data_IF_397787759250
#
_entry.id   IF_397787759250
#
_cell.length_a   1.000
_cell.length_b   1.000
_cell.length_c   1.000
_cell.angle_alpha   90.00
_cell.angle_beta   90.00
_cell.angle_gamma   90.00
#
_symmetry.space_group_name_H-M   'P 1'
#
loop_
_entity.id
_entity.type
_entity.pdbx_description
1 polymer ?
#
# COMPACT_ATOMS: atom_id res chain seq x y z
N UNK A 1 11.07 4.06 6.59
CA UNK A 1 10.56 2.56 6.00
C UNK A 1 11.59 1.97 5.42
N UNK A 2 12.40 1.16 5.47
CA UNK A 2 13.26 0.36 4.94
C UNK A 2 12.57 -0.95 4.29
N UNK A 3 12.78 -1.13 3.06
CA UNK A 3 12.17 -2.29 2.17
C UNK A 3 13.26 -3.38 1.87
N UNK A 4 12.95 -4.60 2.09
CA UNK A 4 13.93 -5.89 1.42
C UNK A 4 14.95 -6.10 2.44
N UNK A 5 14.78 -5.58 3.52
CA UNK A 5 15.68 -5.82 4.64
C UNK A 5 15.71 -7.43 4.44
N UNK A 6 17.25 -8.05 4.76
CA UNK A 6 17.25 -9.25 4.89
C UNK A 6 18.65 -9.97 5.97
N UNK A 7 18.26 -10.82 7.29
CA UNK A 7 19.31 -11.24 7.81
C UNK A 7 19.44 -10.05 8.87
N UNK A 8 19.85 -10.55 10.34
CA UNK A 8 20.05 -9.97 11.26
C UNK A 8 20.77 -8.72 11.12
N UNK A 9 22.01 -9.04 10.64
CA UNK A 9 22.88 -7.74 10.31
C UNK A 9 22.23 -6.59 9.89
N UNK A 10 21.59 -6.54 8.28
CA UNK A 10 20.58 -5.55 7.89
C UNK A 10 19.49 -5.27 8.87
N UNK A 11 18.98 -6.05 9.38
CA UNK A 11 17.58 -5.98 10.66
C UNK A 11 18.31 -4.92 11.57
N UNK A 12 18.98 -5.09 12.33
CA UNK A 12 20.09 -4.65 13.24
C UNK A 12 20.50 -3.10 12.90
N UNK A 13 21.13 -2.77 11.47
CA UNK A 13 21.78 -1.70 11.10
C UNK A 13 20.30 -0.91 10.47
N UNK A 14 19.16 -1.10 9.87
CA UNK A 14 17.47 -0.80 9.89
C UNK A 14 16.80 -0.24 10.93
N UNK A 15 17.33 -0.85 11.94
CA UNK A 15 16.66 -0.55 13.00
C UNK A 15 17.24 0.83 13.76
N UNK A 16 19.05 0.93 13.73
CA UNK A 16 20.10 2.05 13.94
C UNK A 16 19.14 3.34 12.94
N UNK A 17 19.12 2.81 11.94
CA UNK A 17 18.37 4.28 10.29
C UNK A 17 17.44 4.59 11.65
N UNK A 18 16.15 3.65 11.86
CA UNK A 18 14.97 4.21 11.71
C UNK A 18 15.17 4.99 12.99
N UNK A 19 15.90 4.61 14.25
CA UNK A 19 15.63 5.17 15.36
C UNK A 19 16.63 7.01 14.89
N UNK A 20 17.49 6.69 14.27
CA UNK A 20 18.16 7.70 13.53
C UNK A 20 17.55 9.01 13.00
N UNK A 21 16.04 8.33 12.20
CA UNK A 21 15.58 9.33 11.42
C UNK A 21 14.63 10.26 12.29
N UNK A 22 14.61 10.18 14.02
CA UNK A 22 14.25 11.28 15.13
C UNK A 22 14.84 12.55 14.70
N UNK A 23 15.92 12.86 14.15
CA UNK A 23 17.17 13.73 14.34
C UNK A 23 17.38 14.06 13.03
N UNK A 24 16.63 13.36 11.96
CA UNK A 24 15.97 14.42 10.58
C UNK A 24 15.94 16.16 10.67
N UNK A 25 15.99 16.31 9.57
CA UNK A 25 15.48 17.93 9.62
C UNK A 25 13.97 17.71 9.74
N UNK A 26 13.26 17.14 8.84
CA UNK A 26 11.93 17.14 8.88
C UNK A 26 11.35 17.01 10.18
N UNK A 27 11.46 15.59 10.94
CA UNK A 27 11.57 15.59 12.12
C UNK A 27 11.53 16.41 13.57
N UNK A 28 13.06 17.07 13.48
CA UNK A 28 13.01 18.18 13.95
C UNK A 28 12.35 19.21 13.88
N UNK A 29 12.13 20.01 12.58
CA UNK A 29 10.81 20.71 12.10
C UNK A 29 9.58 20.41 12.20
N UNK A 30 9.28 19.23 12.50
CA UNK A 30 7.94 18.82 12.78
C UNK A 30 7.89 19.19 14.24
N UNK A 31 8.71 18.68 15.05
CA UNK A 31 8.62 19.08 16.34
C UNK A 31 8.32 19.97 16.95
N UNK A 32 9.14 21.08 16.47
CA UNK A 32 9.34 22.32 16.97
C UNK A 32 8.06 23.75 16.37
N UNK A 33 7.26 22.89 15.30
CA UNK A 33 6.27 23.26 14.94
C UNK A 33 5.03 22.75 15.84
N UNK A 34 5.18 21.80 16.14
CA UNK A 34 4.43 21.17 17.21
C UNK A 34 4.16 21.69 18.97
N UNK A 35 5.24 22.13 18.69
CA UNK A 35 5.76 22.56 20.27
C UNK A 35 6.05 21.25 20.91
N UNK A 36 6.54 19.88 20.62
CA UNK A 36 6.49 18.60 20.93
C UNK A 36 8.27 18.88 21.79
N UNK A 37 8.07 18.31 22.98
CA UNK A 37 9.82 18.57 23.60
C UNK A 37 10.44 17.61 23.17
N UNK A 38 11.65 17.21 22.75
CA UNK A 38 12.65 16.41 21.78
C UNK A 38 12.93 15.64 22.64
N UNK A 39 13.06 15.41 23.97
CA UNK A 39 13.34 14.13 25.21
C UNK A 39 12.23 13.86 25.37
N UNK A 40 10.68 13.69 25.11
CA UNK A 40 9.84 13.31 25.35
C UNK A 40 9.23 12.22 24.15
N UNK A 41 10.02 12.54 22.92
CA UNK A 41 9.80 11.65 21.89
C UNK A 41 10.32 10.51 21.81
N UNK A 42 9.46 9.21 21.54
CA UNK A 42 10.44 8.16 21.28
C UNK A 42 9.77 7.42 19.83
N UNK A 43 10.88 7.02 19.48
CA UNK A 43 10.20 5.62 17.85
C UNK A 43 10.33 4.04 18.61
N UNK A 44 9.21 3.25 18.39
CA UNK A 44 9.43 2.26 18.07
C UNK A 44 9.69 1.92 16.58
N UNK A 45 10.30 0.96 16.37
CA UNK A 45 10.85 -0.32 15.28
C UNK A 45 9.87 -1.59 15.19
N UNK A 46 9.31 -1.44 14.12
CA UNK A 46 8.00 -2.72 13.58
C UNK A 46 8.59 -3.48 12.53
N UNK A 47 9.39 -5.07 12.31
CA UNK A 47 9.77 -5.60 11.58
C UNK A 47 8.45 -6.40 11.15
N UNK A 48 8.31 -6.20 9.62
CA UNK A 48 7.08 -7.17 8.97
C UNK A 48 7.72 -7.47 8.15
N UNK A 49 7.10 -9.19 8.16
CA UNK A 49 7.48 -9.91 6.64
C UNK A 49 6.48 -8.97 5.92
N UNK A 50 7.74 -8.94 4.50
CA UNK A 50 6.91 -8.15 3.27
C UNK A 50 6.52 -9.33 2.60
N UNK A 51 5.24 -8.91 1.96
CA UNK A 51 4.73 -9.30 0.77
C UNK A 51 4.99 -9.41 -0.53
N UNK A 52 5.07 -10.41 -1.26
CA UNK A 52 5.95 -10.57 -2.65
C UNK A 52 4.45 -9.78 -3.51
N UNK A 53 4.60 -8.56 -3.06
CA UNK A 53 3.60 -8.16 -3.95
C UNK A 53 4.20 -7.22 -5.49
N UNK A 54 6.15 -7.51 -5.20
CA UNK A 54 6.58 -7.22 -6.17
C UNK A 54 6.22 -8.25 -7.30
N UNK A 55 5.66 -9.37 -6.86
CA UNK A 55 5.25 -10.47 -8.17
C UNK A 55 3.66 -10.44 -8.32
N UNK A 56 2.85 -9.58 -7.22
CA UNK A 56 1.67 -9.17 -7.55
C UNK A 56 1.18 -8.28 -7.82
N UNK A 57 0.88 -7.06 -6.66
CA UNK A 57 -0.01 -5.96 -6.71
C UNK A 57 -0.45 -5.52 -5.58
N UNK A 58 -0.29 -4.20 -5.36
CA UNK A 58 -0.51 -3.52 -4.15
C UNK A 58 -1.42 -2.43 -4.33
N UNK A 59 -2.00 -1.48 -3.08
CA UNK A 59 -2.77 -0.73 -2.94
C UNK A 59 -3.48 0.11 -2.16
N UNK A 60 -4.25 0.91 -2.31
CA UNK A 60 -4.68 1.73 -0.75
C UNK A 60 -6.62 1.42 -1.43
N UNK A 61 -7.24 0.98 -0.26
CA UNK A 61 -8.59 1.72 -0.22
C UNK A 61 -9.53 2.02 0.79
N UNK A 62 -10.71 2.92 0.36
CA UNK A 62 -10.77 3.57 1.77
C UNK A 62 -12.12 2.98 1.49
N UNK A 63 -12.83 3.16 2.71
CA UNK A 63 -14.44 2.39 2.83
C UNK A 63 -15.49 3.82 2.74
N UNK A 64 -15.45 4.71 2.16
CA UNK A 64 -15.67 5.72 1.71
C UNK A 64 -15.62 6.57 0.20
N UNK A 65 -16.59 7.01 -0.52
CA UNK A 65 -15.76 7.62 -1.74
C UNK A 65 -14.90 8.99 -1.29
N UNK A 66 -14.04 9.27 -1.22
CA UNK A 66 -12.99 10.23 -1.03
C UNK A 66 -13.24 11.70 -1.65
N UNK A 67 -14.06 11.82 -2.70
CA UNK A 67 -14.35 13.22 -2.74
C UNK A 67 -15.52 13.49 -2.25
N UNK A 68 -16.60 12.58 -2.71
CA UNK A 68 -18.20 13.08 -2.55
C UNK A 68 -18.17 12.57 -0.91
N UNK A 69 -18.02 12.35 -0.19
CA UNK A 69 -17.96 11.51 1.34
C UNK A 69 -19.19 10.34 1.35
N UNK A 70 -19.54 9.65 0.10
CA UNK A 70 -20.37 8.95 0.21
C UNK A 70 -19.81 7.55 0.44
N UNK A 71 -20.68 7.23 1.88
CA UNK A 71 -20.20 6.51 2.85
C UNK A 71 -20.82 4.47 2.18
N UNK A 72 -21.85 4.72 1.67
CA UNK A 72 -22.18 2.91 1.03
C UNK A 72 -21.19 2.62 -0.12
N UNK A 73 -20.17 3.82 -0.65
CA UNK A 73 -18.85 3.16 -1.56
C UNK A 73 -17.63 2.47 -0.84
N UNK A 74 -16.92 1.48 -1.54
CA UNK A 74 -15.31 1.48 -0.91
C UNK A 74 -14.93 1.61 -2.34
N UNK A 75 -13.52 2.75 -2.27
CA UNK A 75 -13.25 3.15 -3.53
C UNK A 75 -11.58 2.47 -3.30
N UNK A 76 -11.15 1.64 -3.94
CA UNK A 76 -9.58 0.48 -4.38
C UNK A 76 -8.94 1.36 -5.37
N UNK A 77 -7.96 1.46 -5.34
CA UNK A 77 -6.89 1.75 -6.07
C UNK A 77 -5.79 0.90 -6.01
N UNK A 78 -5.21 0.10 -7.71
CA UNK A 78 -4.22 -1.31 -7.00
C UNK A 78 -3.38 -0.76 -8.53
N UNK A 79 -2.10 -0.83 -8.16
CA UNK A 79 -1.33 -1.86 -9.20
C UNK A 79 0.17 -2.58 -9.26
N UNK A 80 0.65 -2.30 -10.32
CA UNK A 80 1.85 -3.61 -10.16
C UNK A 80 2.82 -2.89 -8.82
N UNK A 81 3.48 -4.32 -8.36
CA UNK A 81 4.79 -3.89 -7.93
C UNK A 81 4.19 -3.93 -6.41
N UNK A 82 5.26 -3.24 -5.21
CA UNK A 82 5.42 -2.40 -4.14
C UNK A 82 4.45 -1.73 -4.15
N UNK A 83 4.00 -0.86 -2.69
CA UNK A 83 2.87 -0.17 -2.42
C UNK A 83 3.39 1.64 -2.69
N UNK A 84 4.51 1.42 -2.57
CA UNK A 84 5.15 2.94 -2.39
C UNK A 84 5.09 3.60 -3.21
N UNK A 85 4.74 3.31 -4.66
CA UNK A 85 4.54 3.70 -5.91
C UNK A 85 3.54 4.26 -5.83
N UNK A 86 2.21 4.01 -5.04
CA UNK A 86 0.76 4.55 -4.81
C UNK A 86 0.74 5.19 -3.97
N UNK A 87 1.55 5.27 -2.78
CA UNK A 87 1.81 6.01 -1.52
C UNK A 87 2.28 7.73 -1.64
N UNK A 88 3.31 7.19 -2.67
CA UNK A 88 4.18 8.51 -3.54
C UNK A 88 3.11 9.43 -4.44
N UNK A 89 2.48 8.48 -5.32
CA UNK A 89 1.40 9.03 -6.23
C UNK A 89 2.07 8.75 -7.17
N UNK A 90 3.57 8.46 -7.89
CA UNK A 90 4.41 8.36 -8.66
C UNK A 90 4.01 7.04 -9.73
N UNK A 91 3.03 6.50 -9.66
CA UNK A 91 1.74 5.37 -10.20
C UNK A 91 0.37 6.15 -10.59
N UNK A 92 -0.16 5.77 -11.78
CA UNK A 92 -1.53 6.21 -12.11
C UNK A 92 -2.19 4.92 -12.31
N UNK A 93 -2.79 4.31 -10.74
CA UNK A 93 -3.35 3.14 -10.95
C UNK A 93 -4.76 2.42 -11.38
N UNK A 94 -5.01 1.59 -11.46
CA UNK A 94 -6.50 1.49 -11.74
C UNK A 94 -7.20 1.78 -10.57
N UNK A 95 -8.85 1.87 -11.17
CA UNK A 95 -9.57 2.41 -9.97
C UNK A 95 -10.93 1.90 -10.23
N UNK A 96 -11.36 1.34 -8.81
CA UNK A 96 -12.58 0.15 -8.36
C UNK A 96 -13.75 1.03 -7.39
N UNK A 97 -14.64 1.11 -8.32
CA UNK A 97 -16.03 1.50 -7.02
C UNK A 97 -16.69 0.25 -6.93
N UNK A 98 -16.83 0.19 -5.31
CA UNK A 98 -17.47 -1.46 -4.82
C UNK A 98 -18.87 -0.79 -4.06
N UNK A 99 -19.73 -1.16 -4.36
CA UNK A 99 -21.10 -0.61 -3.17
C UNK A 99 -21.43 -1.81 -2.16
N UNK A 100 -21.00 -1.29 -0.86
CA UNK A 100 -20.95 -2.58 0.27
C UNK A 100 -22.41 -2.83 0.30
N UNK A 101 -23.76 -2.36 0.09
CA UNK A 101 -24.76 -2.68 -0.06
C UNK A 101 -25.15 -4.31 -0.82
N UNK A 102 -24.69 -4.01 -2.11
CA UNK A 102 -24.93 -4.73 -2.72
C UNK A 102 -23.95 -6.61 -2.43
N UNK A 103 -22.61 -6.12 -2.17
CA UNK A 103 -21.89 -7.39 -1.23
C UNK A 103 -22.20 -8.19 -0.24
N UNK A 104 -23.35 -7.37 0.31
CA UNK A 104 -23.91 -7.68 2.03
C UNK A 104 -25.32 -8.36 0.90
N UNK A 105 -25.95 -8.21 0.07
CA UNK A 105 -27.10 -9.45 -0.26
C UNK A 105 -26.54 -10.01 -1.36
N UNK A 106 -25.35 -10.12 -1.84
CA UNK A 106 -24.82 -11.32 -3.09
C UNK A 106 -25.30 -11.09 -4.32
N UNK A 107 -24.89 -9.67 -4.77
CA UNK A 107 -25.30 -8.85 -5.74
C UNK A 107 -23.85 -8.70 -6.57
N UNK A 108 -23.70 -8.56 -8.04
CA UNK A 108 -22.87 -7.63 -8.38
C UNK A 108 -22.47 -6.41 -8.14
N UNK A 109 -21.35 -6.37 -7.38
CA UNK A 109 -21.14 -4.99 -6.12
C UNK A 109 -19.94 -4.27 -7.04
N UNK A 110 -19.78 -3.76 -7.74
CA UNK A 110 -18.28 -3.27 -8.47
C UNK A 110 -19.38 -2.31 -9.67
N UNK A 111 -19.26 -0.69 -9.51
CA UNK A 111 -19.91 0.33 -9.84
C UNK A 111 -19.02 0.63 -10.94
N UNK A 112 -18.17 0.69 -10.95
CA UNK A 112 -17.38 1.34 -11.75
C UNK A 112 -15.88 0.25 -11.73
N UNK A 113 -15.16 0.38 -13.02
CA UNK A 113 -13.63 0.28 -13.11
C UNK A 113 -12.99 1.31 -14.06
N UNK A 114 -11.68 2.00 -13.80
CA UNK A 114 -11.10 2.33 -14.54
C UNK A 114 -9.60 2.20 -14.57
N UNK A 115 -9.63 1.88 -15.57
CA UNK A 115 -8.02 1.44 -16.17
C UNK A 115 -6.62 1.98 -16.10
N UNK A 116 -5.89 2.26 -15.12
CA UNK A 116 -4.86 3.00 -14.88
C UNK A 116 -3.96 2.94 -16.34
N UNK A 117 -3.18 3.77 -15.82
CA UNK A 117 -1.66 3.64 -17.01
C UNK A 117 -1.35 2.71 -16.20
N UNK A 118 -0.64 2.60 -15.03
CA UNK A 118 0.27 2.04 -14.59
C UNK A 118 1.78 1.62 -15.18
N UNK A 119 2.15 2.98 -15.75
CA UNK A 119 3.68 2.88 -16.46
C UNK A 119 4.55 2.37 -15.65
N UNK A 120 4.96 2.60 -14.40
CA UNK A 120 5.89 1.60 -13.56
C UNK A 120 5.83 0.77 -12.59
N UNK A 121 6.08 -0.01 -12.62
CA UNK A 121 6.22 -0.83 -11.07
C UNK A 121 7.53 -0.93 -10.39
N UNK A 122 7.50 -0.94 -8.61
CA UNK A 122 8.57 -1.74 -7.99
C UNK A 122 9.03 -2.26 -7.78
N UNK A 123 10.32 -2.90 -7.65
CA UNK A 123 10.29 -4.65 -7.30
C UNK A 123 11.58 -4.65 -6.72
N UNK A 124 11.57 -6.10 -6.08
CA UNK A 124 12.56 -5.93 -5.47
C UNK A 124 14.22 -6.20 -6.33
N UNK A 125 15.34 -5.41 -6.04
CA UNK A 125 16.70 -5.69 -6.75
C UNK A 125 17.23 -6.81 -6.65
N UNK A 126 18.27 -6.89 -7.49
CA UNK A 126 18.90 -8.11 -7.20
C UNK A 126 19.99 -8.56 -6.15
N UNK A 127 19.95 -9.37 -5.48
CA UNK A 127 21.30 -9.71 -4.67
C UNK A 127 22.74 -8.84 -4.85
N UNK A 128 22.76 -8.72 -6.08
CA UNK A 128 24.51 -8.62 -7.22
C UNK A 128 24.61 -6.96 -6.82
N UNK A 129 23.69 -6.27 -6.94
CA UNK A 129 23.99 -4.75 -7.05
C UNK A 129 24.59 -4.45 -5.57
N UNK A 130 25.87 -3.93 -6.19
CA UNK A 130 26.95 -3.14 -4.99
C UNK A 130 26.58 -2.15 -4.44
N UNK A 131 25.27 -1.51 -5.13
CA UNK A 131 24.63 -0.20 -4.59
C UNK A 131 23.47 -0.80 -3.78
N UNK A 132 23.28 -0.30 -2.33
CA UNK A 132 22.45 -0.32 -1.19
C UNK A 132 20.68 -0.03 -1.69
N UNK A 133 20.04 -0.25 -2.82
CA UNK A 133 19.17 -0.33 -3.55
C UNK A 133 18.48 -1.56 -3.38
N UNK A 134 17.84 -1.67 -1.96
CA UNK A 134 16.84 -2.91 -1.80
C UNK A 134 15.81 -3.54 -2.65
N UNK A 135 15.54 -2.13 -3.91
CA UNK A 135 13.87 -2.11 -4.38
C UNK A 135 14.59 -1.50 -5.67
N UNK A 136 14.34 -1.98 -7.15
CA UNK A 136 13.87 -1.52 -8.14
C UNK A 136 12.83 -0.68 -8.75
N UNK A 137 13.02 0.36 -9.36
CA UNK A 137 11.71 0.95 -9.97
C UNK A 137 11.76 0.69 -11.65
N UNK A 138 10.98 -0.22 -12.61
CA UNK A 138 11.15 -0.37 -13.69
C UNK A 138 9.57 -0.01 -14.36
N UNK A 139 9.73 -0.37 -15.84
CA UNK A 139 8.80 -0.23 -16.48
C UNK A 139 7.99 -1.24 -16.71
N UNK A 140 6.75 -1.11 -16.68
CA UNK A 140 5.56 -2.75 -16.96
C UNK A 140 5.48 -2.28 -18.24
N UNK A 141 5.31 -3.69 -19.01
CA UNK A 141 5.17 -4.24 -20.13
C UNK A 141 3.80 -3.69 -20.49
N UNK A 142 3.64 -3.15 -21.70
CA UNK A 142 2.54 -2.51 -22.54
C UNK A 142 1.51 -3.53 -22.59
N UNK A 143 1.03 -4.71 -22.85
CA UNK A 143 0.41 -5.91 -22.66
C UNK A 143 -0.19 -5.95 -21.16
N UNK A 144 1.01 -5.60 -20.12
CA UNK A 144 0.11 -6.18 -18.62
C UNK A 144 -0.45 -4.63 -18.42
N UNK A 145 -0.02 -3.79 -18.50
CA UNK A 145 -0.53 -2.21 -18.62
C UNK A 145 -1.86 -2.02 -19.02
N UNK A 146 -2.59 -2.70 -20.31
CA UNK A 146 -3.51 -2.73 -20.93
C UNK A 146 -4.73 -4.09 -20.29
N UNK A 147 -4.50 -4.59 -19.30
CA UNK A 147 -5.19 -5.12 -18.20
C UNK A 147 -5.49 -4.84 -16.98
N UNK A 148 -6.23 -5.04 -16.04
CA UNK A 148 -6.47 -4.56 -14.27
C UNK A 148 -5.28 -5.45 -13.38
N UNK A 149 -5.36 -4.81 -12.59
CA UNK A 149 -4.27 -5.47 -11.78
C UNK A 149 -4.51 -6.57 -11.08
N UNK A 150 -6.09 -6.60 -10.37
CA UNK A 150 -6.66 -7.21 -10.30
C UNK A 150 -7.95 -7.87 -11.10
N UNK A 151 -8.43 -8.91 -10.47
CA UNK A 151 -9.80 -9.66 -10.77
C UNK A 151 -10.74 -8.88 -9.91
N UNK A 152 -12.50 -9.27 -10.73
CA UNK A 152 -13.25 -8.96 -10.03
C UNK A 152 -13.47 -9.35 -8.57
N UNK A 153 -13.36 -10.74 -8.56
CA UNK A 153 -13.72 -11.53 -7.34
C UNK A 153 -11.90 -11.19 -6.41
N UNK A 154 -10.98 -10.41 -6.79
CA UNK A 154 -9.92 -10.05 -5.83
C UNK A 154 -10.29 -8.75 -5.08
N UNK A 155 -11.06 -7.89 -6.29
CA UNK A 155 -11.78 -6.56 -5.62
C UNK A 155 -12.79 -6.53 -5.08
N UNK A 156 -13.75 -7.37 -4.58
CA UNK A 156 -14.96 -7.92 -4.00
C UNK A 156 -14.41 -8.22 -2.70
N UNK A 157 -13.24 -9.19 -2.78
CA UNK A 157 -12.63 -10.10 -1.54
C UNK A 157 -12.07 -8.90 -0.80
N UNK A 158 -11.37 -8.10 -1.40
CA UNK A 158 -11.08 -6.49 -0.62
C UNK A 158 -11.98 -5.78 0.22
N UNK A 159 -12.75 -5.46 -0.90
CA UNK A 159 -13.74 -4.83 -0.45
C UNK A 159 -14.62 -5.53 1.08
N UNK A 160 -14.79 -6.74 0.95
CA UNK A 160 -15.36 -7.29 2.32
C UNK A 160 -14.70 -7.11 3.26
N UNK A 161 -13.14 -7.51 3.16
CA UNK A 161 -12.29 -7.20 4.26
C UNK A 161 -12.51 -5.51 4.75
N UNK A 162 -12.54 -4.78 3.69
CA UNK A 162 -12.40 -3.42 4.21
C UNK A 162 -13.74 -3.10 4.77
N UNK A 163 -14.95 -3.98 4.53
CA UNK A 163 -16.26 -3.70 5.84
C UNK A 163 -16.24 -4.21 6.98
N UNK A 164 -15.11 -5.73 7.01
CA UNK A 164 -15.04 -5.89 8.69
C UNK A 164 -14.52 -5.30 9.31
N UNK A 165 -12.98 -4.25 8.50
CA UNK A 165 -12.49 -3.40 9.46
C UNK A 165 -13.23 -2.10 9.85
N UNK A 166 -14.16 -1.34 8.97
CA UNK A 166 -14.89 -0.46 9.15
C UNK A 166 -15.88 -0.59 10.31
N UNK A 167 -16.57 -1.96 10.39
CA UNK A 167 -17.07 -2.38 11.70
C UNK A 167 -16.59 -2.80 12.65
N UNK A 168 -15.23 -3.07 12.71
CA UNK A 168 -14.41 -3.08 13.83
C UNK A 168 -14.12 -1.26 14.53
N UNK A 169 -13.51 -0.63 13.60
CA UNK A 169 -13.54 0.52 14.08
C UNK A 169 -14.19 1.41 14.27
N UNK A 170 -15.50 1.27 13.71
CA UNK A 170 -16.56 2.09 13.80
C UNK A 170 -17.28 3.14 13.23
N UNK A 171 -15.60 3.59 12.05
CA UNK A 171 -15.76 4.74 11.10
C UNK A 171 -14.85 4.49 10.10
N UNK A 172 -14.82 5.23 9.34
CA UNK A 172 -14.73 4.95 7.66
C UNK A 172 -13.07 4.44 7.88
N UNK A 173 -12.41 4.63 6.78
CA UNK A 173 -10.86 3.74 7.28
C UNK A 173 -10.23 3.88 5.61
N UNK A 174 -8.89 4.26 5.92
CA UNK A 174 -7.91 4.10 4.65
C UNK A 174 -6.85 2.66 4.94
N UNK A 175 -6.93 2.54 4.32
CA UNK A 175 -6.56 0.81 4.27
C UNK A 175 -5.44 0.53 3.38
N UNK A 176 -4.28 0.45 3.73
CA UNK A 176 -3.01 -0.34 2.30
C UNK A 176 -2.90 -1.95 2.78
N UNK A 177 -2.98 -2.44 1.38
CA UNK A 177 -3.53 -3.78 0.88
C UNK A 177 -2.48 -4.39 -0.04
N UNK A 178 -2.01 -5.50 0.08
CA UNK A 178 -1.09 -6.16 -0.96
C UNK A 178 -1.93 -7.55 -1.58
N UNK A 179 -1.52 -8.25 -2.61
CA UNK A 179 -1.73 -9.36 -2.83
C UNK A 179 -0.31 -10.32 -3.46
N UNK A 180 -0.13 -10.92 -2.77
CA UNK A 180 1.16 -11.77 -2.82
C UNK A 180 1.14 -12.56 -4.23
N UNK A 181 2.05 -12.37 -5.01
CA UNK A 181 2.38 -12.67 -6.18
C UNK A 181 2.90 -14.65 -6.11
N UNK A 182 3.12 -14.87 -4.92
CA UNK A 182 3.07 -16.34 -4.53
C UNK A 182 1.98 -17.39 -4.13
N UNK A 183 1.58 -17.06 -3.08
CA UNK A 183 0.61 -17.71 -2.54
C UNK A 183 -0.74 -17.29 -3.18
N UNK A 184 -0.89 -16.05 -3.61
CA UNK A 184 -1.87 -15.47 -4.15
C UNK A 184 -2.93 -15.04 -3.15
N UNK A 185 -2.82 -14.26 -1.98
CA UNK A 185 -3.02 -14.74 -1.02
C UNK A 185 -3.13 -12.68 -0.45
N UNK A 186 -4.62 -12.02 -0.36
CA UNK A 186 -4.55 -10.73 -0.03
C UNK A 186 -3.74 -10.68 1.72
N UNK A 187 -2.87 -9.50 1.46
CA UNK A 187 -3.05 -8.95 3.33
C UNK A 187 -2.94 -7.74 3.51
#
# INVERSE_FOLDING_TARGET
TLLNVHGIDQITAAIKIVFASLYNDRAIAYRVHQKFPHDKVSLSAGIQKMVRSDLGASGVMFTLDTESGFRDAIFITAAYGLGETIVQGTVNPDEFYVYKRGLTLGYPAILSRRLGTKAIEMVYGDKKSTNDTFTLTRNVDVERRMRFSLSDTQVEALARQAMIIEQHYGHPMDIEWALDGLDKQLY
#
